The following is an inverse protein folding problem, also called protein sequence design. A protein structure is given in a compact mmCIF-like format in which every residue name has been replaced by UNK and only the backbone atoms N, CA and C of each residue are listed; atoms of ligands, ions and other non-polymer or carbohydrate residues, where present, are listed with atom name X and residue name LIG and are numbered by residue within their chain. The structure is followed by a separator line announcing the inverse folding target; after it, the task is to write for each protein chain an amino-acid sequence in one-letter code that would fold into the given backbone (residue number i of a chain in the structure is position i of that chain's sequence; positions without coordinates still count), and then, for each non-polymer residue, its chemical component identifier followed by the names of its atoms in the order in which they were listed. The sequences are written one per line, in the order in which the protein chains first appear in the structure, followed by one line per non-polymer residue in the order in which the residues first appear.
data_IF_466070760185
#
_entry.id   IF_466070760185
#
_cell.length_a   1.000
_cell.length_b   1.000
_cell.length_c   1.000
_cell.angle_alpha   90.00
_cell.angle_beta   90.00
_cell.angle_gamma   90.00
#
_symmetry.space_group_name_H-M   'P 1'
#
loop_
_entity.id
_entity.type
_entity.pdbx_description
1 polymer ?
#
# COMPACT_ATOMS: atom_id res chain seq x y z
N UNK A 1 -14.34 8.96 -9.65
CA UNK A 1 -13.74 10.30 -8.96
C UNK A 1 -13.36 9.65 -7.73
N UNK A 2 -12.48 9.96 -6.98
CA UNK A 2 -12.64 9.83 -5.64
C UNK A 2 -12.68 11.27 -5.07
N UNK A 3 -13.29 11.38 -3.69
CA UNK A 3 -13.58 12.38 -3.00
C UNK A 3 -12.29 13.07 -1.74
N UNK A 4 -11.88 14.05 -1.51
CA UNK A 4 -11.14 14.61 0.16
C UNK A 4 -11.06 15.32 0.68
N UNK A 5 -11.69 15.23 1.92
CA UNK A 5 -12.23 15.84 2.61
C UNK A 5 -11.26 16.28 3.66
N UNK A 6 -11.24 17.46 3.78
CA UNK A 6 -10.01 18.09 4.20
C UNK A 6 -10.67 19.05 5.71
N UNK A 7 -10.18 18.41 6.72
CA UNK A 7 -10.72 18.89 8.18
C UNK A 7 -9.71 20.33 8.05
N UNK A 8 -10.82 21.64 8.58
CA UNK A 8 -10.33 22.53 9.02
C UNK A 8 -9.95 22.76 10.57
N UNK A 9 -8.77 23.32 10.65
CA UNK A 9 -8.48 23.26 12.35
C UNK A 9 -9.56 24.36 12.76
N UNK A 10 -10.14 24.08 14.26
CA UNK A 10 -11.35 24.63 15.31
C UNK A 10 -11.01 26.17 15.03
N UNK A 11 -9.74 26.62 15.47
CA UNK A 11 -9.43 28.03 15.67
C UNK A 11 -9.74 28.85 14.10
N UNK A 12 -9.39 28.47 12.78
CA UNK A 12 -9.89 28.52 11.93
C UNK A 12 -10.97 28.30 11.04
N UNK A 13 -12.01 27.76 11.62
CA UNK A 13 -13.24 27.66 11.33
C UNK A 13 -13.98 27.95 10.08
N UNK A 14 -14.78 28.33 9.73
CA UNK A 14 -15.38 28.63 8.71
C UNK A 14 -14.59 29.54 7.89
N UNK A 15 -13.71 31.07 8.16
CA UNK A 15 -12.47 31.23 7.60
C UNK A 15 -11.41 30.85 7.40
N UNK A 16 -11.40 29.63 8.21
CA UNK A 16 -9.90 28.81 7.22
C UNK A 16 -10.61 28.13 5.93
N UNK A 17 -11.91 28.18 5.74
CA UNK A 17 -12.56 27.25 4.73
C UNK A 17 -12.79 28.59 3.54
N UNK A 18 -13.24 30.24 3.85
CA UNK A 18 -13.03 30.97 3.08
C UNK A 18 -11.56 30.56 2.48
N UNK A 19 -10.69 31.47 3.25
CA UNK A 19 -9.46 31.90 2.78
C UNK A 19 -8.48 30.23 1.98
N UNK A 20 -8.82 28.98 2.30
CA UNK A 20 -8.49 28.10 1.37
C UNK A 20 -8.92 27.87 0.25
N UNK A 21 -10.50 27.82 0.17
CA UNK A 21 -11.18 28.12 -1.51
C UNK A 21 -10.98 29.56 -1.88
N UNK A 22 -11.01 30.85 -1.28
CA UNK A 22 -10.77 31.87 -2.28
C UNK A 22 -9.52 31.91 -2.62
N UNK A 23 -8.24 31.10 -1.87
CA UNK A 23 -6.88 30.99 -2.94
C UNK A 23 -6.60 29.23 -4.12
N UNK A 24 -7.95 28.62 -3.67
CA UNK A 24 -7.92 27.45 -4.56
C UNK A 24 -6.52 27.24 -3.98
N UNK A 25 -6.12 26.56 -2.91
CA UNK A 25 -4.65 25.79 -1.87
C UNK A 25 -5.21 25.65 -0.41
N UNK A 26 -5.01 24.08 -0.63
CA UNK A 26 -5.03 23.37 0.71
C UNK A 26 -3.82 22.94 1.28
N UNK A 27 -3.25 23.39 2.34
CA UNK A 27 -1.97 22.82 2.64
C UNK A 27 -2.26 22.14 4.54
N UNK A 28 -1.71 20.87 4.77
CA UNK A 28 -2.27 19.89 5.78
C UNK A 28 -0.89 20.66 6.71
N UNK A 29 -1.68 20.91 7.82
CA UNK A 29 -0.15 20.44 8.90
C UNK A 29 -0.02 19.77 9.79
N UNK A 30 1.63 19.47 9.81
CA UNK A 30 1.97 18.03 10.35
C UNK A 30 2.43 18.65 11.73
N UNK A 31 2.67 17.44 12.32
CA UNK A 31 4.16 17.50 13.62
C UNK A 31 5.44 18.15 12.95
N UNK A 32 5.92 19.38 13.91
CA UNK A 32 7.27 19.97 13.44
C UNK A 32 8.28 19.89 14.48
N UNK A 33 7.86 19.03 15.88
CA UNK A 33 8.77 18.53 16.71
C UNK A 33 9.84 17.50 16.87
N UNK A 34 10.71 17.64 17.33
CA UNK A 34 11.85 16.96 17.34
C UNK A 34 12.03 16.24 18.37
N UNK A 35 12.29 14.77 19.09
CA UNK A 35 12.40 14.18 19.72
C UNK A 35 13.23 15.16 20.69
N UNK A 36 13.25 15.10 21.67
CA UNK A 36 14.17 15.88 23.05
C UNK A 36 15.04 14.75 23.01
N UNK A 37 16.80 15.38 22.83
CA UNK A 37 17.67 14.14 22.91
C UNK A 37 17.45 13.18 24.51
N UNK A 38 16.16 13.44 25.01
CA UNK A 38 16.00 13.12 26.60
C UNK A 38 14.77 12.52 26.84
N UNK A 39 13.60 12.76 25.31
CA UNK A 39 12.76 11.85 25.40
C UNK A 39 12.42 10.52 24.26
N UNK A 40 12.39 9.31 24.89
CA UNK A 40 11.90 8.17 24.24
C UNK A 40 12.03 7.59 22.79
N UNK A 41 12.98 6.97 22.20
CA UNK A 41 12.82 7.01 20.93
C UNK A 41 11.53 6.70 20.07
N UNK A 42 10.58 6.35 21.16
CA UNK A 42 8.88 5.96 21.02
C UNK A 42 8.15 7.37 20.62
N UNK A 43 8.68 8.61 20.75
CA UNK A 43 7.67 9.73 20.47
C UNK A 43 7.87 9.94 19.06
N UNK A 44 9.33 10.43 18.58
CA UNK A 44 9.75 10.56 16.94
C UNK A 44 9.59 9.61 16.21
N UNK A 45 9.46 8.49 16.74
CA UNK A 45 8.88 7.31 15.68
C UNK A 45 6.65 7.88 15.29
N UNK A 46 6.55 8.42 16.15
CA UNK A 46 5.27 8.38 16.05
C UNK A 46 4.88 9.30 15.59
N UNK A 47 5.84 11.06 15.27
CA UNK A 47 5.78 11.98 14.68
C UNK A 47 6.26 11.62 13.20
N UNK A 48 7.16 10.66 12.89
CA UNK A 48 7.39 10.40 11.31
C UNK A 48 6.46 9.42 11.16
N UNK A 49 5.72 8.73 11.60
CA UNK A 49 4.69 7.88 11.11
C UNK A 49 3.50 8.86 10.77
N UNK A 50 3.03 10.04 11.46
CA UNK A 50 1.95 10.77 11.00
C UNK A 50 2.49 11.80 9.92
N UNK A 51 3.58 11.79 9.74
CA UNK A 51 4.18 13.10 8.61
C UNK A 51 4.21 11.94 7.11
N UNK A 52 4.87 10.59 7.65
CA UNK A 52 4.69 9.46 6.00
C UNK A 52 3.49 9.20 5.84
N UNK A 53 2.57 9.34 6.88
CA UNK A 53 1.01 8.62 6.66
C UNK A 53 0.14 10.14 5.67
N UNK A 54 0.34 10.95 5.82
CA UNK A 54 0.13 12.29 5.61
C UNK A 54 0.68 12.13 4.04
N UNK A 55 1.91 12.14 4.09
CA UNK A 55 2.72 11.72 2.60
C UNK A 55 2.25 11.12 1.58
N UNK A 56 1.47 10.06 2.24
CA UNK A 56 0.97 8.69 1.32
C UNK A 56 0.02 9.68 0.80
N UNK A 57 -1.28 10.05 1.85
CA UNK A 57 -2.74 10.61 1.15
C UNK A 57 -1.93 11.92 0.14
N UNK A 58 -1.33 12.80 0.48
CA UNK A 58 -0.78 13.59 -0.95
C UNK A 58 -0.65 13.17 -1.75
N UNK A 59 0.40 11.77 -1.98
CA UNK A 59 0.81 10.77 -2.77
C UNK A 59 -0.79 9.90 -3.89
N UNK A 60 -1.27 9.92 -3.06
CA UNK A 60 -2.95 9.53 -3.41
C UNK A 60 -3.76 10.14 -4.38
N UNK A 61 -3.73 11.73 -4.46
CA UNK A 61 -4.40 12.62 -5.17
C UNK A 61 -4.12 12.64 -6.35
N UNK A 62 -5.36 12.95 -7.63
CA UNK A 62 -4.98 12.97 -8.70
C UNK A 62 -5.71 14.18 -9.50
N UNK A 63 -5.59 15.07 -9.96
CA UNK A 63 -6.35 15.73 -10.75
C UNK A 63 -7.71 15.20 -11.10
N UNK A 64 -8.97 16.05 -10.73
CA UNK A 64 -10.30 15.39 -11.05
C UNK A 64 -10.84 14.94 -10.08
N UNK A 65 -10.03 14.48 -9.17
CA UNK A 65 -10.45 13.98 -7.60
C UNK A 65 -11.00 15.04 -6.84
N UNK A 66 -12.40 14.92 -6.35
CA UNK A 66 -13.29 15.94 -5.87
C UNK A 66 -12.85 17.13 -4.36
N UNK A 67 -12.65 18.05 -3.63
CA UNK A 67 -12.61 18.20 -2.81
C UNK A 67 -13.74 18.87 -1.93
N UNK A 68 -13.74 18.65 -0.57
CA UNK A 68 -14.58 18.94 0.19
C UNK A 68 -14.00 19.88 2.03
N UNK A 69 -14.74 20.58 2.45
CA UNK A 69 -13.72 20.92 3.36
C UNK A 69 -14.78 20.78 4.68
N UNK A 70 -14.44 20.28 5.50
CA UNK A 70 -15.08 20.02 7.03
C UNK A 70 -14.76 20.87 8.16
N UNK A 71 -15.98 21.53 8.56
CA UNK A 71 -15.43 22.72 9.81
C UNK A 71 -16.73 23.04 10.38
N UNK A 72 -16.46 22.42 11.72
CA UNK A 72 -17.62 22.50 12.98
C UNK A 72 -18.62 21.69 12.81
N UNK A 73 -18.31 20.32 12.48
CA UNK A 73 -19.64 19.47 11.93
C UNK A 73 -19.83 19.53 10.74
N UNK A 74 -19.88 20.38 9.69
CA UNK A 74 -20.33 21.13 8.45
C UNK A 74 -19.17 20.51 7.10
N UNK A 75 -19.80 20.01 6.52
CA UNK A 75 -19.32 20.15 5.17
C UNK A 75 -19.45 21.09 3.83
N UNK A 76 -18.58 21.75 3.63
CA UNK A 76 -18.77 22.71 2.84
C UNK A 76 -18.12 22.37 0.98
N UNK A 77 -18.78 22.95 0.39
CA UNK A 77 -18.63 23.38 -0.93
C UNK A 77 -18.23 21.94 -2.02
N UNK A 78 -18.43 21.92 -3.15
CA UNK A 78 -17.46 20.80 -4.08
C UNK A 78 -16.60 21.34 -5.01
N UNK A 79 -15.43 21.04 -4.77
CA UNK A 79 -14.29 21.42 -5.71
C UNK A 79 -13.59 20.13 -6.68
N UNK A 80 -12.39 20.66 -7.32
CA UNK A 80 -12.15 19.54 -7.94
C UNK A 80 -10.15 20.01 -7.96
N UNK A 81 -9.36 18.85 -7.71
CA UNK A 81 -8.62 18.82 -7.63
C UNK A 81 -8.15 19.40 -9.36
N UNK A 82 -6.57 20.19 -9.34
CA UNK A 82 -6.66 20.71 -10.67
C UNK A 82 -5.03 21.18 -11.24
N UNK A 83 -4.36 20.18 -12.22
CA UNK A 83 -2.76 20.60 -12.17
C UNK A 83 -2.67 22.01 -12.48
N UNK A 84 -1.55 22.52 -11.92
CA UNK A 84 -1.27 23.77 -11.83
C UNK A 84 -0.05 23.72 -12.65
N UNK A 85 0.44 23.83 -13.76
CA UNK A 85 1.79 22.88 -13.90
C UNK A 85 1.62 21.74 -14.32
N UNK A 86 2.56 20.91 -13.93
CA UNK A 86 2.66 19.51 -13.91
C UNK A 86 2.22 18.79 -13.26
N UNK A 87 1.56 19.13 -12.30
CA UNK A 87 0.55 18.64 -10.81
C UNK A 87 0.05 19.06 -10.38
N UNK A 88 -0.94 18.63 -9.06
CA UNK A 88 -2.22 19.31 -8.56
C UNK A 88 -1.79 19.13 -7.35
N UNK A 89 -0.81 19.10 -6.80
CA UNK A 89 -0.02 19.08 -5.56
C UNK A 89 1.87 18.92 -5.46
N UNK A 90 2.43 20.00 -4.37
CA UNK A 90 3.52 20.41 -4.48
C UNK A 90 4.11 20.06 -3.09
N UNK A 91 5.48 19.90 -2.55
CA UNK A 91 6.28 20.08 -1.81
C UNK A 91 6.02 22.09 -1.53
N UNK A 92 5.91 22.39 -0.38
CA UNK A 92 5.40 23.56 0.15
C UNK A 92 7.21 24.50 0.05
N UNK A 93 7.96 24.22 0.10
CA UNK A 93 10.07 23.70 0.52
C UNK A 93 10.77 23.02 -0.04
N UNK A 94 11.56 23.52 -0.72
CA UNK A 94 12.55 22.20 -1.09
C UNK A 94 12.93 21.42 -0.63
N UNK A 95 13.31 21.43 0.44
CA UNK A 95 13.31 19.88 1.70
C UNK A 95 12.50 19.58 2.65
N UNK A 96 10.98 19.93 2.11
CA UNK A 96 9.82 19.51 2.84
C UNK A 96 10.09 17.95 2.96
N UNK A 97 10.42 17.00 2.12
CA UNK A 97 9.97 15.51 2.11
C UNK A 97 11.31 15.24 3.09
N UNK A 98 11.84 16.01 3.62
CA UNK A 98 13.15 15.68 5.18
C UNK A 98 12.00 16.32 6.39
N UNK A 99 12.50 14.78 6.93
CA UNK A 99 11.20 14.59 8.40
C UNK A 99 11.98 15.37 9.37
N UNK A 100 12.92 16.12 9.66
CA UNK A 100 13.83 16.73 10.58
C UNK A 100 12.87 17.94 10.63
N UNK A 101 13.22 18.32 11.86
CA UNK A 101 12.34 19.27 12.33
C UNK A 101 13.07 20.59 11.65
N UNK A 102 12.34 21.53 11.53
CA UNK A 102 12.76 23.05 10.99
C UNK A 102 11.74 24.51 11.54
N UNK A 103 12.73 25.09 12.46
CA UNK A 103 12.05 25.99 13.15
C UNK A 103 11.36 27.02 12.56
N UNK A 104 11.63 27.53 11.34
CA UNK A 104 11.39 28.62 10.54
C UNK A 104 11.62 28.11 8.78
N UNK A 105 10.73 28.44 8.37
CA UNK A 105 10.53 28.91 6.87
C UNK A 105 11.36 30.16 6.39
N UNK A 106 12.07 30.32 5.96
CA UNK A 106 13.27 31.47 5.42
C UNK A 106 13.08 31.98 3.80
N UNK A 107 13.43 32.86 3.08
CA UNK A 107 13.27 33.35 2.14
C UNK A 107 13.91 32.36 1.13
N UNK A 108 15.12 31.81 1.76
CA UNK A 108 16.64 31.09 0.82
C UNK A 108 15.59 30.05 1.06
N UNK A 109 14.91 29.38 1.76
CA UNK A 109 14.07 27.88 1.56
C UNK A 109 12.77 27.62 0.03
N UNK A 110 12.72 28.91 -0.27
CA UNK A 110 12.03 29.87 -1.83
C UNK A 110 10.43 28.53 -1.68
N UNK A 111 9.89 29.15 -0.15
CA UNK A 111 8.76 28.93 -0.20
C UNK A 111 7.51 29.12 -0.96
N UNK A 112 6.49 28.10 -1.79
CA UNK A 112 5.47 28.21 -2.87
C UNK A 112 4.42 29.31 -2.11
N UNK A 113 4.33 29.02 -0.59
CA UNK A 113 3.67 29.99 0.51
C UNK A 113 4.06 29.96 1.79
N UNK A 114 4.05 31.41 1.99
CA UNK A 114 4.78 31.95 3.41
C UNK A 114 3.96 31.17 4.32
N UNK A 115 4.29 29.97 5.14
CA UNK A 115 3.10 29.42 5.91
C UNK A 115 4.40 29.06 6.82
N UNK A 116 3.99 28.65 8.46
CA UNK A 116 4.44 27.59 9.00
C UNK A 116 5.85 25.89 8.56
N UNK A 117 6.75 26.18 8.81
CA UNK A 117 7.69 24.60 8.76
C UNK A 117 6.62 23.62 8.91
N UNK A 118 5.55 23.45 9.42
CA UNK A 118 4.48 22.85 9.61
C UNK A 118 3.65 21.73 8.51
N UNK A 119 3.64 23.08 6.98
CA UNK A 119 3.04 23.05 6.20
C UNK A 119 3.97 22.69 5.13
N UNK A 120 3.94 21.06 5.17
CA UNK A 120 5.35 20.32 4.54
C UNK A 120 4.88 20.55 3.01
N UNK A 121 2.85 20.18 2.63
CA UNK A 121 2.97 19.95 1.39
C UNK A 121 1.60 20.75 1.58
N UNK A 122 1.21 21.23 -0.54
CA UNK A 122 -0.08 21.94 -0.43
C UNK A 122 -0.98 20.74 -1.34
N UNK A 123 -2.13 21.26 -1.81
CA UNK A 123 -2.76 20.58 -3.25
C UNK A 123 -3.41 21.77 -3.79
N UNK A 124 -3.76 21.46 -4.86
CA UNK A 124 -4.17 23.37 -5.86
C UNK A 124 -5.96 22.67 -6.29
N UNK A 125 -6.45 23.23 -6.08
CA UNK A 125 -8.10 23.40 -6.82
C UNK A 125 -8.65 24.32 -7.56
N UNK A 126 -9.75 24.08 -7.60
CA UNK A 126 -11.17 25.33 -7.99
C UNK A 126 -12.40 24.15 -7.75
N UNK A 127 -13.35 25.33 -8.41
CA UNK A 127 -14.51 25.37 -8.20
C UNK A 127 -14.89 24.12 -8.85
N UNK A 128 -16.03 23.00 -8.66
CA UNK A 128 -16.47 22.18 -9.47
C UNK A 128 -17.95 23.00 -9.50
N UNK A 129 -17.78 23.64 -10.76
CA UNK A 129 -18.94 24.89 -10.30
C UNK A 129 -18.91 26.01 -9.74
N UNK A 130 -19.19 25.52 -8.36
CA UNK A 130 -19.33 26.66 -7.59
C UNK A 130 -18.91 25.94 -6.04
N UNK A 131 -18.25 26.63 -4.80
CA UNK A 131 -18.31 26.23 -3.49
C UNK A 131 -19.63 26.90 -2.79
N UNK A 132 -20.55 25.85 -1.98
CA UNK A 132 -21.66 26.05 -1.47
C UNK A 132 -21.12 27.12 -0.05
N UNK A 133 -21.34 28.17 0.19
CA UNK A 133 -21.14 28.85 1.23
C UNK A 133 -21.95 28.42 2.45
N UNK A 134 -23.12 27.13 2.42
CA UNK A 134 -23.73 27.04 3.40
C UNK A 134 -23.64 25.40 3.20
N UNK A 135 -22.76 25.23 4.42
CA UNK A 135 -22.19 23.46 4.94
C UNK A 135 -23.29 23.10 5.58
N UNK A 136 -23.37 21.55 4.89
CA UNK A 136 -24.71 20.53 5.41
C UNK A 136 -23.81 19.67 6.64
N UNK A 137 -24.71 19.50 7.48
CA UNK A 137 -24.13 19.35 9.29
C UNK A 137 -23.92 17.49 8.32
N UNK A 138 -23.11 16.86 9.45
CA UNK A 138 -22.57 15.81 8.76
C UNK A 138 -23.61 14.69 9.71
N UNK A 139 -24.40 14.81 10.29
CA UNK A 139 -25.74 13.79 10.84
C UNK A 139 -26.54 13.77 9.22
N UNK A 140 -26.53 15.12 8.89
CA UNK A 140 -27.52 14.93 7.72
C UNK A 140 -27.03 14.16 6.67
N UNK A 141 -25.67 14.75 6.28
CA UNK A 141 -24.93 13.76 5.27
C UNK A 141 -25.02 12.39 5.71
N UNK A 142 -24.62 11.94 6.61
CA UNK A 142 -24.89 10.35 6.68
C UNK A 142 -26.15 9.97 7.03
N UNK A 143 -27.16 10.55 7.00
CA UNK A 143 -28.32 10.55 6.93
C UNK A 143 -28.85 9.60 5.31
N UNK A 144 -28.43 10.78 4.71
CA UNK A 144 -28.70 10.62 3.14
C UNK A 144 -28.94 9.10 2.53
N UNK A 145 -27.77 8.49 2.31
CA UNK A 145 -27.21 7.22 1.69
C UNK A 145 -26.46 6.56 2.76
N UNK A 146 -26.84 6.02 4.17
CA UNK A 146 -26.13 5.51 5.12
C UNK A 146 -25.67 4.56 4.58
N UNK A 147 -25.82 3.62 4.15
CA UNK A 147 -24.49 2.24 3.50
C UNK A 147 -23.52 2.73 2.33
N UNK A 148 -23.52 3.65 1.75
CA UNK A 148 -22.40 4.51 1.09
C UNK A 148 -21.15 4.70 2.04
N UNK A 149 -21.31 5.59 3.11
CA UNK A 149 -20.51 6.16 4.03
C UNK A 149 -20.08 5.04 4.89
N UNK A 150 -18.58 4.36 4.32
CA UNK A 150 -17.51 4.02 5.08
C UNK A 150 -16.73 4.88 5.99
N UNK A 151 -15.59 5.58 5.33
CA UNK A 151 -14.43 6.07 5.65
C UNK A 151 -15.02 7.36 6.03
N UNK A 152 -15.74 7.86 5.85
CA UNK A 152 -16.23 9.02 6.60
C UNK A 152 -16.58 8.68 8.17
N UNK A 153 -17.41 7.65 8.50
CA UNK A 153 -17.70 7.28 9.62
C UNK A 153 -16.50 6.94 10.38
N UNK A 154 -15.07 6.81 9.75
CA UNK A 154 -13.87 6.98 10.74
C UNK A 154 -13.08 8.08 10.80
N UNK A 155 -13.92 9.46 10.41
CA UNK A 155 -13.30 10.49 9.77
C UNK A 155 -12.45 11.29 11.39
N UNK A 156 -11.77 11.09 12.20
CA UNK A 156 -10.96 11.27 13.62
C UNK A 156 -9.65 11.39 13.65
N UNK A 157 -9.29 12.72 14.21
CA UNK A 157 -8.19 12.87 14.39
C UNK A 157 -6.70 12.64 13.61
N UNK A 158 -7.14 13.21 12.39
CA UNK A 158 -6.70 13.71 11.15
C UNK A 158 -6.65 14.74 9.75
N UNK A 159 -5.66 14.93 9.05
CA UNK A 159 -6.08 16.38 8.45
C UNK A 159 -6.83 16.48 7.35
N UNK A 160 -7.36 14.96 6.50
CA UNK A 160 -8.16 14.96 5.77
C UNK A 160 -8.14 13.21 5.42
N UNK A 161 -9.10 12.75 4.36
CA UNK A 161 -9.44 11.76 4.43
C UNK A 161 -9.54 11.70 2.74
N UNK A 162 -9.18 10.42 1.94
CA UNK A 162 -9.91 9.95 1.03
C UNK A 162 -10.77 8.78 0.92
N UNK A 163 -12.20 9.16 0.09
CA UNK A 163 -13.16 8.40 0.15
C UNK A 163 -13.32 8.20 -1.48
N UNK A 164 -14.09 6.83 -1.88
CA UNK A 164 -14.43 6.45 -2.98
C UNK A 164 -15.55 7.18 -3.53
N UNK A 165 -15.80 6.27 -4.52
CA UNK A 165 -16.62 7.17 -5.83
C UNK A 165 -17.91 7.04 -5.31
N UNK A 166 -18.69 5.96 -4.79
CA UNK A 166 -19.74 5.63 -3.76
C UNK A 166 -20.02 6.71 -2.76
N UNK A 167 -19.38 6.93 -2.05
CA UNK A 167 -19.05 8.01 -0.93
C UNK A 167 -18.81 9.16 -1.39
N UNK A 168 -18.28 9.24 -2.56
CA UNK A 168 -17.91 11.08 -3.27
C UNK A 168 -19.32 11.36 -3.83
N UNK A 169 -20.11 10.09 -4.54
CA UNK A 169 -21.42 10.59 -5.65
C UNK A 169 -22.34 10.55 -4.33
N UNK A 170 -22.12 10.26 -3.13
CA UNK A 170 -23.46 10.51 -2.04
C UNK A 170 -23.11 11.72 -1.30
N UNK A 171 -21.95 11.82 -1.31
CA UNK A 171 -21.50 13.38 -0.78
C UNK A 171 -22.12 14.56 -1.77
N UNK A 172 -21.85 14.77 -2.61
CA UNK A 172 -22.02 15.72 -3.89
C UNK A 172 -23.53 15.70 -3.91
N UNK A 173 -23.99 14.43 -4.16
CA UNK A 173 -25.54 14.24 -4.06
C UNK A 173 -26.23 15.35 -2.91
N UNK A 174 -25.83 14.91 -1.65
CA UNK A 174 -26.31 15.59 -0.53
C UNK A 174 -26.30 17.26 -0.37
N UNK A 175 -24.94 17.42 -0.83
CA UNK A 175 -24.45 18.88 -0.85
C UNK A 175 -25.23 19.64 -1.66
N UNK A 176 -25.57 19.28 -2.88
CA UNK A 176 -26.45 19.95 -4.21
C UNK A 176 -27.92 19.79 -3.48
N UNK A 177 -28.40 18.76 -3.33
CA UNK A 177 -29.49 18.91 -2.66
C UNK A 177 -30.22 19.72 -1.84
N UNK A 178 -29.23 19.70 -0.51
CA UNK A 178 -29.01 20.77 0.24
C UNK A 178 -29.69 22.35 0.27
N UNK A 179 -28.40 22.19 -0.78
CA UNK A 179 -28.65 23.74 -1.08
C UNK A 179 -29.07 24.23 -2.75
N UNK A 180 -29.68 23.73 -2.83
CA UNK A 180 -30.57 23.92 -4.45
C UNK A 180 -30.71 25.17 -4.40
N UNK A 181 -31.79 25.72 -3.68
CA UNK A 181 -32.62 26.38 -3.54
C UNK A 181 -31.47 28.18 -2.29
N UNK A 182 -30.50 27.59 -2.54
CA UNK A 182 -29.36 28.47 -1.87
C UNK A 182 -28.40 28.86 -2.77
N UNK A 183 -28.34 30.40 -3.33
CA UNK A 183 -27.32 30.92 -4.15
C UNK A 183 -26.52 31.67 -3.38
N UNK A 184 -25.77 30.94 -2.65
CA UNK A 184 -24.44 32.06 -1.40
C UNK A 184 -23.41 30.93 -1.90
N UNK A 185 -22.57 31.37 -2.27
CA UNK A 185 -21.04 31.19 -2.81
C UNK A 185 -20.14 31.77 -2.14
N UNK A 186 -18.95 30.90 -2.07
CA UNK A 186 -17.50 31.20 -1.41
C UNK A 186 -16.87 32.16 -2.77
N UNK A 187 -16.33 32.97 -2.62
CA UNK A 187 -15.61 33.79 -3.58
C UNK A 187 -14.10 32.81 -4.00
N UNK A 188 -14.01 32.71 -5.28
CA UNK A 188 -12.87 31.98 -5.68
C UNK A 188 -11.65 32.79 -6.44
N UNK A 189 -10.28 32.62 -6.42
CA UNK A 189 -9.88 33.67 -7.21
C UNK A 189 -8.53 32.73 -7.82
N UNK A 190 -7.94 32.63 -9.66
CA UNK A 190 -6.93 32.24 -9.43
C UNK A 190 -5.48 32.92 -9.37
N UNK A 191 -5.43 33.84 -8.63
CA UNK A 191 -4.41 34.51 -8.33
C UNK A 191 -3.28 34.25 -7.78
N UNK A 192 -3.68 33.03 -7.03
CA UNK A 192 -2.51 32.15 -6.51
C UNK A 192 -2.00 31.44 -7.39
N UNK A 193 -2.57 30.73 -7.87
CA UNK A 193 -2.59 29.60 -9.00
C UNK A 193 -1.29 30.17 -10.15
N UNK A 194 -1.65 31.43 -10.46
CA UNK A 194 -1.18 32.72 -11.40
C UNK A 194 0.39 32.23 -10.83
N UNK A 195 0.50 32.74 -9.43
CA UNK A 195 1.56 33.47 -8.77
C UNK A 195 2.67 32.02 -8.66
N UNK A 196 1.96 30.61 -8.42
CA UNK A 196 2.99 29.21 -8.18
C UNK A 196 3.43 29.09 -9.53
N UNK A 197 2.45 29.37 -10.48
CA UNK A 197 3.09 28.96 -12.05
C UNK A 197 4.13 29.80 -12.16
N UNK A 198 4.90 30.53 -11.59
CA UNK A 198 6.31 31.68 -11.61
C UNK A 198 7.07 31.22 -10.84
N UNK A 199 6.88 29.92 -10.42
CA UNK A 199 8.32 28.87 -9.65
C UNK A 199 8.17 28.11 -10.60
N UNK A 200 9.84 27.41 -10.45
CA UNK A 200 10.21 26.37 -10.99
C UNK A 200 9.72 24.99 -10.55
N UNK A 201 8.47 24.63 -10.47
CA UNK A 201 7.53 23.06 -9.96
C UNK A 201 8.31 22.25 -10.08
N UNK A 202 8.75 22.07 -11.01
CA UNK A 202 9.42 20.57 -11.01
C UNK A 202 10.49 19.99 -9.97
N UNK A 203 11.43 20.70 -9.29
CA UNK A 203 11.85 21.27 -8.00
C UNK A 203 11.07 21.10 -6.65
N UNK A 204 9.67 21.16 -6.74
CA UNK A 204 8.38 21.16 -5.85
C UNK A 204 7.60 19.50 -5.79
N UNK A 205 8.04 18.60 -6.52
CA UNK A 205 7.76 17.53 -6.98
C UNK A 205 7.67 16.64 -5.27
N UNK A 206 6.34 16.25 -5.24
CA UNK A 206 6.65 15.13 -4.05
C UNK A 206 6.94 14.18 -4.52
N UNK A 207 7.30 13.73 -3.51
CA UNK A 207 8.67 12.33 -3.89
C UNK A 207 8.78 11.43 -2.92
N UNK A 208 8.33 10.42 -2.31
CA UNK A 208 8.64 9.61 -1.33
C UNK A 208 9.97 8.77 -1.44
N UNK A 209 10.72 8.66 -2.50
CA UNK A 209 12.02 8.00 -2.29
C UNK A 209 13.14 9.12 -2.22
N UNK A 210 12.53 10.42 -2.22
CA UNK A 210 13.74 11.90 -1.19
C UNK A 210 14.13 11.36 0.13
N UNK A 211 12.26 10.69 0.63
CA UNK A 211 12.25 10.87 2.24
C UNK A 211 12.69 9.37 2.41
N UNK A 212 12.92 8.17 1.53
CA UNK A 212 13.32 7.04 1.54
C UNK A 212 14.84 7.08 1.96
N UNK A 213 15.56 7.87 1.31
CA UNK A 213 17.08 7.95 1.30
C UNK A 213 17.48 8.39 1.79
N UNK A 214 16.70 9.31 3.11
CA UNK A 214 17.45 9.70 3.96
C UNK A 214 17.24 8.87 5.55
N UNK A 215 15.43 8.22 5.53
CA UNK A 215 14.94 7.57 6.72
C UNK A 215 14.96 5.89 6.42
N UNK A 216 16.57 5.89 5.51
CA UNK A 216 16.41 4.08 5.07
C UNK A 216 17.79 3.52 6.37
N UNK A 217 17.42 2.58 7.44
CA UNK A 217 18.33 2.11 8.03
C UNK A 217 19.04 1.08 7.26
N UNK A 218 20.60 1.44 6.66
CA UNK A 218 21.34 0.91 5.91
C UNK A 218 22.08 -0.46 6.54
N UNK A 219 22.24 -0.35 8.59
CA UNK A 219 22.92 -1.13 8.94
C UNK A 219 21.94 -2.70 8.60
N UNK A 220 20.53 -2.48 8.89
CA UNK A 220 19.17 -3.23 8.67
C UNK A 220 18.64 -3.62 7.43
N UNK A 221 19.29 -2.76 6.59
CA UNK A 221 18.82 -2.69 5.16
C UNK A 221 17.38 -2.57 5.26
N UNK A 222 16.70 -1.95 6.12
CA UNK A 222 15.05 -1.95 6.35
C UNK A 222 14.46 -0.54 6.03
N UNK A 223 13.23 -0.52 5.94
CA UNK A 223 12.76 0.91 5.90
C UNK A 223 12.39 1.06 7.51
N UNK A 224 12.67 2.70 8.16
CA UNK A 224 12.18 3.24 9.20
C UNK A 224 10.79 2.74 9.90
N UNK A 225 9.85 2.82 8.81
CA UNK A 225 8.54 3.09 9.63
C UNK A 225 7.82 2.56 8.33
N UNK A 226 6.77 1.54 8.64
CA UNK A 226 5.91 0.74 7.66
C UNK A 226 4.99 1.71 6.88
N UNK A 227 4.32 2.77 7.61
CA UNK A 227 4.06 4.05 7.01
C UNK A 227 4.49 4.78 5.52
N UNK A 228 5.99 4.83 5.78
CA UNK A 228 6.78 5.13 4.44
C UNK A 228 7.12 4.75 3.44
N UNK A 229 6.97 3.12 3.90
CA UNK A 229 7.03 2.10 2.51
C UNK A 229 5.59 2.37 1.77
N UNK A 230 4.30 1.99 2.68
CA UNK A 230 3.35 2.77 2.33
C UNK A 230 3.04 4.19 1.04
N UNK A 231 3.96 5.23 1.52
CA UNK A 231 3.37 6.05 0.95
C UNK A 231 3.97 6.09 -0.51
N UNK A 232 5.44 5.26 -0.40
CA UNK A 232 5.90 4.69 -1.85
C UNK A 232 5.40 4.06 -2.39
N UNK A 233 4.65 3.04 -1.93
CA UNK A 233 3.93 1.65 -2.71
C UNK A 233 2.67 2.70 -3.62
N UNK A 234 2.06 3.75 -2.87
CA UNK A 234 0.98 4.53 -3.39
C UNK A 234 1.57 5.40 -4.45
N UNK A 235 2.55 6.14 -4.17
CA UNK A 235 3.57 6.71 -5.47
C UNK A 235 3.83 5.92 -6.48
N UNK A 236 4.48 4.72 -6.29
CA UNK A 236 4.94 3.98 -7.61
C UNK A 236 3.30 3.21 -8.28
N UNK A 237 2.46 3.03 -7.20
CA UNK A 237 0.85 2.09 -8.31
C UNK A 237 0.88 3.61 -8.78
N UNK A 238 0.40 4.71 -8.28
CA UNK A 238 -0.07 5.74 -9.10
C UNK A 238 0.59 6.36 -10.22
N UNK A 239 1.49 6.32 -10.53
CA UNK A 239 2.60 6.40 -11.38
C UNK A 239 2.51 5.38 -11.82
N UNK A 240 3.12 4.13 -12.47
CA UNK A 240 3.81 2.99 -12.91
C UNK A 240 2.31 1.88 -13.09
N UNK A 241 1.51 1.87 -12.19
CA UNK A 241 0.65 0.70 -11.91
C UNK A 241 1.37 -0.59 -11.28
N UNK A 242 0.95 -1.34 -10.97
CA UNK A 242 1.89 -3.08 -10.65
C UNK A 242 1.38 -3.89 -11.60
N UNK A 243 2.52 -4.82 -11.71
CA UNK A 243 2.50 -5.85 -12.76
C UNK A 243 2.08 -5.42 -14.10
N UNK A 244 2.06 -3.80 -14.24
CA UNK A 244 1.47 -3.73 -15.69
C UNK A 244 0.09 -3.79 -16.10
N UNK A 245 -0.28 -3.29 -14.74
CA UNK A 245 -1.49 -3.07 -14.76
C UNK A 245 -1.77 -1.67 -13.96
N UNK A 246 -2.61 -0.96 -15.09
CA UNK A 246 -3.19 0.33 -14.24
C UNK A 246 -4.23 0.36 -13.45
N UNK A 247 -4.34 1.47 -12.16
CA UNK A 247 -5.11 1.41 -11.30
C UNK A 247 -5.52 2.81 -11.45
N UNK A 248 -7.09 3.17 -11.21
CA UNK A 248 -7.76 4.19 -11.12
C UNK A 248 -8.17 5.22 -9.78
N UNK A 249 -8.00 4.00 -8.89
CA UNK A 249 -8.04 4.42 -7.45
C UNK A 249 -6.99 3.65 -6.69
N UNK A 250 -6.04 4.97 -6.29
CA UNK A 250 -5.10 4.31 -5.27
C UNK A 250 -4.90 4.92 -3.77
N UNK A 251 -5.43 4.09 -2.44
CA UNK A 251 -5.48 4.48 -1.32
C UNK A 251 -5.00 3.69 0.03
N UNK A 252 -4.50 4.23 0.93
CA UNK A 252 -4.54 4.08 1.90
C UNK A 252 -5.20 3.75 3.51
N UNK A 253 -5.01 2.46 4.18
CA UNK A 253 -5.91 2.83 5.77
C UNK A 253 -7.22 2.37 5.86
N UNK A 254 -7.80 2.06 4.87
CA UNK A 254 -9.04 2.09 4.06
C UNK A 254 -9.72 0.24 4.99
N UNK A 255 -10.48 1.14 5.76
CA UNK A 255 -11.59 0.25 6.89
C UNK A 255 -12.05 -1.17 6.25
N UNK A 256 -10.97 -2.00 6.94
CA UNK A 256 -11.70 -3.43 6.64
C UNK A 256 -12.00 -4.39 7.54
N UNK A 257 -13.20 -3.87 8.44
CA UNK A 257 -13.80 -4.56 9.54
C UNK A 257 -14.89 -3.88 9.55
N UNK A 258 -15.91 -4.77 10.43
CA UNK A 258 -17.46 -4.10 10.73
C UNK A 258 -16.87 -2.38 11.77
N UNK A 259 -17.82 -1.80 11.89
CA UNK A 259 -18.02 -0.68 12.42
C UNK A 259 -17.73 -0.93 14.32
N UNK A 260 -16.65 -0.46 14.52
CA UNK A 260 -16.39 -0.70 15.99
C UNK A 260 -15.58 0.60 16.54
N UNK A 261 -15.81 0.43 17.98
CA UNK A 261 -15.00 2.17 18.81
C UNK A 261 -13.59 1.91 18.01
N UNK A 262 -12.53 3.37 17.21
CA UNK A 262 -11.97 3.30 16.04
C UNK A 262 -10.91 2.95 16.09
N UNK A 263 -10.38 3.10 17.63
CA UNK A 263 -9.26 2.44 17.84
C UNK A 263 -8.98 1.05 17.78
N UNK A 264 -9.98 0.31 17.66
CA UNK A 264 -9.86 -1.55 17.35
C UNK A 264 -10.28 -1.44 15.84
N UNK A 265 -10.58 -0.83 14.89
CA UNK A 265 -10.64 -0.37 13.23
C UNK A 265 -10.22 -1.48 13.08
N UNK A 266 -9.26 -2.38 12.43
CA UNK A 266 -8.89 -3.18 11.58
C UNK A 266 -8.71 -1.95 9.75
N UNK A 267 -7.62 -1.91 9.58
CA UNK A 267 -7.42 -1.23 8.12
C UNK A 267 -6.44 -1.96 7.05
N UNK A 268 -6.64 -1.57 5.69
CA UNK A 268 -5.78 -1.96 4.86
C UNK A 268 -4.89 -1.13 4.39
N UNK A 269 -3.52 -1.67 4.41
CA UNK A 269 -2.52 -0.80 4.23
C UNK A 269 -2.82 0.09 3.09
N UNK A 270 -2.95 -0.77 1.84
CA UNK A 270 -3.13 -0.20 0.58
C UNK A 270 -4.41 -0.90 0.30
N UNK A 271 -5.33 0.13 -0.22
CA UNK A 271 -6.63 -0.72 -1.52
C UNK A 271 -6.38 -0.29 -2.45
N UNK A 272 -6.97 -0.97 -3.75
CA UNK A 272 -7.22 0.26 -4.79
C UNK A 272 -7.64 -0.95 -6.29
N UNK A 273 -8.46 -0.04 -6.67
CA UNK A 273 -9.18 -0.45 -8.21
C UNK A 273 -8.74 -0.21 -9.35
N UNK A 274 -9.44 -0.53 -10.71
CA UNK A 274 -9.26 -0.35 -11.91
C UNK A 274 -10.58 -0.70 -12.26
N UNK A 275 -11.38 0.34 -12.90
CA UNK A 275 -12.37 0.16 -13.96
C UNK A 275 -12.37 -0.67 -15.32
N UNK A 276 -13.39 -1.14 -15.38
CA UNK A 276 -13.74 -1.17 -16.85
C UNK A 276 -13.34 -0.44 -18.02
N UNK A 277 -12.33 -0.02 -18.73
CA UNK A 277 -12.12 0.93 -19.50
C UNK A 277 -12.95 1.05 -20.59
N UNK A 278 -13.47 -0.62 -21.39
CA UNK A 278 -13.96 -0.12 -22.31
C UNK A 278 -15.70 -0.10 -22.05
N UNK A 279 -16.00 -0.12 -21.24
CA UNK A 279 -17.48 -0.04 -20.40
C UNK A 279 -18.22 1.68 -21.63
N UNK A 280 -19.74 1.13 -21.98
CA UNK A 280 -20.39 2.58 -22.88
C UNK A 280 -20.47 3.65 -21.81
N UNK A 281 -20.89 3.21 -20.65
CA UNK A 281 -21.45 3.94 -20.32
C UNK A 281 -20.68 5.17 -18.93
N UNK A 282 -20.54 6.35 -18.94
CA UNK A 282 -19.98 7.44 -18.03
C UNK A 282 -19.87 6.46 -16.62
N UNK A 283 -20.63 5.90 -16.01
CA UNK A 283 -20.38 5.30 -14.75
C UNK A 283 -19.51 3.87 -15.16
N UNK A 284 -18.46 3.85 -15.03
CA UNK A 284 -17.71 2.19 -15.62
C UNK A 284 -17.50 1.30 -13.73
N UNK A 285 -18.40 0.38 -14.23
CA UNK A 285 -18.03 -0.94 -13.29
C UNK A 285 -16.54 -0.91 -12.67
N UNK A 286 -16.23 -1.63 -12.24
CA UNK A 286 -15.01 -2.25 -11.24
C UNK A 286 -14.84 -3.33 -11.73
N UNK A 287 -13.62 -3.44 -12.22
CA UNK A 287 -13.13 -5.24 -13.12
C UNK A 287 -12.16 -5.64 -12.00
N UNK A 288 -11.18 -4.80 -11.10
CA UNK A 288 -10.61 -5.45 -10.62
C UNK A 288 -10.13 -4.66 -8.99
N UNK A 289 -10.04 -5.48 -8.20
CA UNK A 289 -9.70 -4.75 -6.72
C UNK A 289 -8.59 -5.29 -6.60
N UNK A 290 -6.98 -4.33 -5.92
CA UNK A 290 -6.51 -4.97 -5.35
C UNK A 290 -6.19 -4.43 -4.07
N UNK A 291 -5.74 -5.44 -2.80
CA UNK A 291 -5.26 -5.18 -1.68
C UNK A 291 -3.98 -5.43 -1.73
N UNK A 292 -3.24 -4.59 -0.81
CA UNK A 292 -1.49 -5.15 -0.54
C UNK A 292 -1.56 -4.81 1.04
N UNK A 293 -0.68 -6.13 1.55
CA UNK A 293 -0.72 -5.72 3.16
C UNK A 293 0.94 -5.73 3.39
N UNK A 294 1.81 -4.66 3.79
CA UNK A 294 3.03 -4.22 4.01
C UNK A 294 3.72 -4.92 5.22
N UNK A 295 5.08 -5.33 5.37
CA UNK A 295 5.85 -5.40 6.48
C UNK A 295 7.08 -4.73 6.32
N UNK A 296 7.06 -4.09 7.45
CA UNK A 296 8.76 -2.95 7.17
C UNK A 296 9.53 -4.02 7.34
N UNK A 297 9.42 -5.47 8.37
CA UNK A 297 10.24 -6.33 8.48
C UNK A 297 10.34 -7.50 8.01
N UNK A 298 10.88 -8.44 8.01
CA UNK A 298 10.66 -10.22 8.22
C UNK A 298 9.22 -10.51 8.16
N UNK A 299 8.15 -11.08 7.32
CA UNK A 299 6.80 -11.68 7.86
C UNK A 299 7.32 -12.62 8.31
N UNK A 300 6.03 -12.83 9.12
CA UNK A 300 5.57 -14.19 9.80
C UNK A 300 4.71 -14.88 9.11
N UNK A 301 4.49 -16.50 9.77
CA UNK A 301 3.86 -17.45 8.97
C UNK A 301 2.73 -17.01 9.04
N UNK A 302 1.54 -16.11 9.85
CA UNK A 302 0.54 -15.87 9.81
C UNK A 302 0.41 -14.90 8.84
N UNK A 303 1.19 -13.70 8.21
CA UNK A 303 0.75 -12.61 7.36
C UNK A 303 0.14 -13.12 6.08
N UNK A 304 0.32 -13.97 5.56
CA UNK A 304 -0.77 -14.34 4.53
C UNK A 304 -1.98 -14.61 4.28
N UNK A 305 -2.42 -15.10 6.32
CA UNK A 305 -3.87 -15.50 6.90
C UNK A 305 -3.92 -14.10 7.33
N UNK A 306 -3.59 -13.12 7.58
CA UNK A 306 -4.31 -11.52 7.82
C UNK A 306 -4.50 -11.26 6.45
N UNK A 307 -3.99 -11.14 5.55
CA UNK A 307 -4.04 -10.98 3.97
C UNK A 307 -5.46 -10.92 3.71
N UNK A 308 -5.73 -12.86 4.19
CA UNK A 308 -6.80 -13.25 3.64
C UNK A 308 -8.12 -13.04 4.19
N UNK A 309 -8.42 -12.31 5.88
CA UNK A 309 -9.44 -11.48 5.87
C UNK A 309 -9.97 -10.08 5.13
N UNK A 310 -8.24 -9.48 4.42
CA UNK A 310 -9.21 -8.28 3.55
C UNK A 310 -9.39 -8.98 2.47
N UNK A 311 -8.98 -10.03 1.96
CA UNK A 311 -9.35 -10.72 0.62
C UNK A 311 -11.41 -11.28 1.22
N UNK A 312 -11.47 -11.50 1.82
CA UNK A 312 -13.09 -12.38 2.50
C UNK A 312 -13.79 -10.51 2.70
N UNK A 313 -13.06 -9.93 3.40
CA UNK A 313 -13.93 -8.12 3.27
C UNK A 313 -14.19 -7.60 1.90
N UNK A 314 -13.50 -7.69 1.12
CA UNK A 314 -13.44 -6.90 -0.14
C UNK A 314 -14.52 -7.58 -1.28
N UNK A 315 -14.36 -9.04 -0.56
CA UNK A 315 -14.98 -10.34 -1.63
C UNK A 315 -16.53 -9.68 -1.37
N UNK A 316 -16.99 -9.34 0.15
CA UNK A 316 -18.25 -9.38 0.77
C UNK A 316 -18.94 -8.14 0.75
N UNK A 317 -17.84 -7.13 0.84
CA UNK A 317 -18.74 -5.49 0.84
C UNK A 317 -18.26 -4.69 -0.61
N UNK A 318 -17.43 -5.19 -1.39
CA UNK A 318 -16.99 -4.24 -2.38
C UNK A 318 -17.93 -4.98 -3.90
N UNK A 319 -16.87 -6.26 -3.96
CA UNK A 319 -17.22 -7.28 -5.00
C UNK A 319 -18.64 -8.34 -5.20
N UNK A 320 -19.21 -7.72 -4.24
CA UNK A 320 -20.18 -8.66 -4.17
C UNK A 320 -20.42 -10.65 -4.58
N UNK A 321 -19.70 -10.80 -3.83
CA UNK A 321 -18.99 -11.99 -3.01
C UNK A 321 -18.42 -12.72 -3.92
N UNK A 322 -17.94 -12.05 -5.30
CA UNK A 322 -17.14 -12.37 -6.39
C UNK A 322 -15.43 -12.30 -6.08
N UNK A 323 -14.83 -13.60 -5.97
CA UNK A 323 -13.58 -13.23 -5.51
C UNK A 323 -12.66 -13.14 -7.05
N UNK A 324 -13.03 -13.67 -8.49
CA UNK A 324 -11.97 -13.19 -8.90
C UNK A 324 -11.66 -11.92 -9.54
N UNK A 325 -12.46 -10.83 -9.11
CA UNK A 325 -12.26 -9.72 -9.08
C UNK A 325 -10.67 -9.32 -8.53
N UNK A 326 -10.25 -10.34 -7.28
CA UNK A 326 -9.70 -9.64 -6.23
C UNK A 326 -7.92 -10.15 -6.42
N UNK A 327 -7.26 -9.24 -6.28
CA UNK A 327 -5.63 -9.50 -6.17
C UNK A 327 -5.22 -9.11 -4.86
N UNK A 328 -4.82 -10.08 -4.45
CA UNK A 328 -3.68 -9.77 -2.75
C UNK A 328 -2.64 -9.62 -3.00
N UNK A 329 -2.15 -8.74 -2.57
CA UNK A 329 -0.22 -8.59 -2.27
C UNK A 329 0.26 -8.53 -0.85
N UNK A 330 1.44 -9.22 -0.91
CA UNK A 330 2.10 -8.95 0.62
C UNK A 330 3.53 -8.65 0.12
N UNK A 331 3.68 -7.43 0.58
CA UNK A 331 5.51 -7.13 0.67
C UNK A 331 6.04 -6.92 1.87
N UNK A 332 7.31 -7.73 1.88
CA UNK A 332 7.73 -7.82 3.13
C UNK A 332 10.03 -7.20 3.14
N UNK A 333 10.33 -7.63 4.01
CA UNK A 333 11.89 -7.37 3.74
C UNK A 333 12.62 -9.07 3.48
N UNK A 334 11.22 -9.73 4.00
CA UNK A 334 11.51 -11.15 3.33
C UNK A 334 10.56 -11.83 4.30
N UNK A 335 10.51 -13.27 3.78
CA UNK A 335 9.87 -14.44 4.35
C UNK A 335 10.52 -15.79 4.90
N UNK A 336 9.69 -16.25 5.32
CA UNK A 336 10.32 -18.14 5.69
C UNK A 336 9.63 -18.87 5.19
N UNK A 337 10.98 -19.51 4.52
CA UNK A 337 10.96 -20.75 3.92
C UNK A 337 10.00 -21.48 4.41
N UNK A 338 9.25 -22.29 2.75
CA UNK A 338 8.02 -22.84 3.07
C UNK A 338 7.03 -22.47 3.03
N UNK A 339 6.79 -21.15 3.18
CA UNK A 339 5.21 -20.47 3.07
C UNK A 339 4.77 -20.78 2.09
N UNK A 340 4.98 -21.39 0.84
CA UNK A 340 4.14 -22.10 0.07
C UNK A 340 3.15 -22.81 0.14
N UNK A 341 3.59 -23.81 1.18
CA UNK A 341 2.29 -24.66 1.63
C UNK A 341 1.13 -23.96 2.58
N UNK A 342 1.59 -23.20 3.10
CA UNK A 342 0.38 -22.27 4.04
C UNK A 342 0.02 -21.24 2.30
N UNK A 343 0.30 -21.01 1.41
CA UNK A 343 -0.55 -20.21 0.37
C UNK A 343 -1.33 -21.45 -0.30
N UNK A 344 -0.96 -22.59 -0.64
CA UNK A 344 -1.56 -23.56 -1.24
C UNK A 344 -2.79 -24.13 -0.73
N UNK A 345 -2.61 -24.31 0.84
CA UNK A 345 -3.30 -24.87 1.38
C UNK A 345 -4.58 -23.82 2.02
N UNK A 346 -4.26 -23.20 2.79
CA UNK A 346 -5.32 -21.81 3.38
C UNK A 346 -5.32 -20.31 2.89
N UNK A 347 -4.79 -20.09 1.74
CA UNK A 347 -4.89 -18.92 1.14
C UNK A 347 -5.48 -18.93 -0.44
N UNK A 348 -6.51 -20.31 0.14
CA UNK A 348 -7.57 -20.17 -1.57
C UNK A 348 -8.74 -20.03 -0.79
N UNK A 349 -9.76 -19.60 -1.94
CA UNK A 349 -11.38 -19.53 -1.77
C UNK A 349 -11.75 -19.98 -2.82
N UNK A 350 -12.60 -21.13 -2.75
CA UNK A 350 -13.77 -22.16 -3.02
C UNK A 350 -15.32 -20.85 -3.53
N UNK A 351 -15.32 -20.64 -4.72
CA UNK A 351 -16.91 -19.76 -5.13
C UNK A 351 -17.43 -20.09 -6.21
N UNK A 352 -18.74 -19.53 -6.05
CA UNK A 352 -19.66 -20.37 -7.34
C UNK A 352 -19.08 -18.91 -8.32
N UNK A 353 -18.83 -19.18 -9.35
CA UNK A 353 -18.60 -18.64 -11.02
C UNK A 353 -19.41 -18.46 -11.87
N UNK A 354 -20.65 -19.13 -12.13
CA UNK A 354 -21.98 -19.66 -12.12
C UNK A 354 -22.82 -19.87 -11.58
N UNK A 355 -23.76 -19.51 -11.44
CA UNK A 355 -25.16 -19.77 -10.74
C UNK A 355 -26.50 -20.94 -11.71
N UNK A 356 -26.02 -21.02 -12.63
CA UNK A 356 -26.86 -21.18 -14.09
C UNK A 356 -26.32 -22.22 -15.08
N UNK A 357 -25.42 -23.08 -15.36
CA UNK A 357 -25.65 -23.93 -14.45
C UNK A 357 -24.46 -23.72 -13.19
N UNK A 358 -24.88 -23.95 -11.99
CA UNK A 358 -23.63 -24.02 -10.86
C UNK A 358 -22.49 -24.37 -11.33
N UNK A 359 -21.33 -23.91 -11.08
CA UNK A 359 -20.07 -23.92 -11.18
C UNK A 359 -19.14 -23.34 -10.55
N UNK A 360 -18.18 -23.92 -9.73
CA UNK A 360 -17.17 -23.98 -8.81
C UNK A 360 -16.31 -23.63 -9.26
N UNK A 361 -15.10 -22.46 -9.16
CA UNK A 361 -14.11 -21.66 -9.29
C UNK A 361 -13.54 -22.03 -7.89
N UNK A 362 -11.92 -21.73 -7.98
CA UNK A 362 -11.26 -21.75 -7.06
C UNK A 362 -9.98 -20.29 -7.27
N UNK A 363 -10.18 -19.69 -5.93
CA UNK A 363 -9.80 -18.36 -6.13
C UNK A 363 -7.98 -18.49 -5.58
N UNK A 364 -6.92 -17.88 -5.90
CA UNK A 364 -5.85 -18.37 -5.66
C UNK A 364 -4.60 -16.89 -6.11
N UNK A 365 -5.04 -15.63 -6.25
CA UNK A 365 -4.18 -14.81 -7.05
C UNK A 365 -3.71 -13.86 -5.89
N UNK A 366 -2.77 -14.78 -4.91
CA UNK A 366 -2.23 -14.21 -3.84
C UNK A 366 -0.90 -14.47 -4.14
N UNK A 367 0.25 -12.91 -4.63
CA UNK A 367 1.68 -12.56 -4.45
C UNK A 367 2.35 -12.36 -3.47
N UNK A 368 3.54 -12.61 -3.24
CA UNK A 368 4.61 -12.22 -2.14
C UNK A 368 5.87 -11.69 -2.89
N UNK A 369 6.08 -10.46 -2.44
CA UNK A 369 7.39 -9.85 -2.45
C UNK A 369 8.56 -8.82 -1.45
N UNK A 370 9.57 -8.88 -1.93
CA UNK A 370 10.38 -8.52 -0.93
C UNK A 370 11.00 -7.12 -1.72
N UNK A 371 11.19 -6.18 -0.42
CA UNK A 371 11.49 -5.18 -1.00
C UNK A 371 12.83 -4.95 -0.79
N UNK A 372 13.85 -4.25 -0.96
CA UNK A 372 15.30 -4.21 -0.83
C UNK A 372 15.68 -2.85 -1.59
N UNK A 373 16.54 -2.12 -1.42
CA UNK A 373 17.66 -0.94 -1.56
C UNK A 373 18.27 -1.79 -2.92
N UNK A 374 18.21 -0.84 -4.05
CA UNK A 374 18.90 -1.40 -5.34
C UNK A 374 20.78 -0.47 -5.07
N UNK A 375 21.66 -1.01 -5.78
CA UNK A 375 22.88 -0.25 -6.27
C UNK A 375 22.76 1.12 -5.92
N UNK A 376 21.54 1.57 -6.68
CA UNK A 376 21.47 2.87 -7.05
C UNK A 376 20.94 3.95 -6.14
N UNK A 377 20.73 3.31 -4.44
CA UNK A 377 19.75 3.35 -3.61
C UNK A 377 18.58 3.94 -4.08
N UNK A 378 17.77 2.98 -4.89
CA UNK A 378 16.50 3.32 -4.96
C UNK A 378 15.73 2.20 -4.37
N UNK A 379 14.50 2.34 -4.04
CA UNK A 379 14.14 1.08 -3.65
C UNK A 379 13.05 0.93 -4.36
N UNK A 380 13.03 -0.84 -4.28
CA UNK A 380 12.58 -2.10 -5.15
C UNK A 380 11.73 -3.19 -5.02
N UNK A 381 10.61 -3.51 -5.51
CA UNK A 381 10.27 -4.82 -5.19
C UNK A 381 10.65 -5.94 -6.22
N UNK A 382 10.59 -6.92 -5.84
CA UNK A 382 10.80 -8.20 -6.34
C UNK A 382 9.99 -9.37 -5.63
N UNK A 383 9.58 -10.53 -6.79
CA UNK A 383 8.63 -11.22 -6.23
C UNK A 383 9.52 -12.68 -5.59
N UNK A 384 9.21 -12.70 -4.47
CA UNK A 384 9.54 -13.85 -3.37
C UNK A 384 9.80 -14.95 -3.61
N UNK A 385 10.96 -15.76 -3.49
CA UNK A 385 11.25 -17.06 -3.51
C UNK A 385 10.83 -17.54 -1.85
N UNK A 386 9.64 -17.84 -1.62
CA UNK A 386 9.26 -19.03 -0.69
C UNK A 386 9.24 -20.18 -0.36
N UNK A 387 9.23 -20.72 -1.72
CA UNK A 387 9.45 -22.69 -1.94
C UNK A 387 10.79 -22.91 -1.11
N UNK A 388 10.52 -24.06 -0.61
CA UNK A 388 12.12 -24.54 -0.31
C UNK A 388 11.73 -26.12 -0.80
N UNK A 389 12.64 -26.16 -1.48
CA UNK A 389 12.96 -27.71 -2.15
C UNK A 389 13.46 -28.50 -1.16
N UNK A 390 13.81 -28.47 0.06
CA UNK A 390 14.69 -29.53 0.94
C UNK A 390 13.44 -29.94 1.71
N UNK A 391 12.61 -28.78 2.16
CA UNK A 391 11.36 -29.29 3.00
C UNK A 391 10.56 -30.50 1.99
N UNK A 392 10.08 -30.03 0.85
CA UNK A 392 9.44 -30.30 0.02
C UNK A 392 10.25 -32.17 -0.15
N UNK A 393 11.38 -32.08 -0.77
CA UNK A 393 12.02 -33.24 -0.97
C UNK A 393 11.31 -34.66 0.26
N UNK A 394 11.97 -33.49 1.15
CA UNK A 394 11.54 -34.52 2.88
C UNK A 394 10.33 -35.43 2.73
N UNK A 395 9.30 -34.09 2.49
CA UNK A 395 7.75 -34.60 2.80
C UNK A 395 7.70 -35.90 2.02
N UNK A 396 7.59 -35.19 0.63
CA UNK A 396 7.09 -36.28 -0.58
C UNK A 396 8.01 -37.69 -0.48
N UNK A 397 9.35 -37.89 -0.16
CA UNK A 397 10.04 -39.06 0.26
C UNK A 397 9.36 -39.90 1.41
N UNK A 398 8.73 -39.06 2.76
CA UNK A 398 8.26 -39.64 3.51
C UNK A 398 6.78 -40.13 3.24
N UNK A 399 6.40 -39.60 2.28
CA UNK A 399 4.86 -39.64 2.11
C UNK A 399 5.31 -41.47 1.12
N UNK A 400 5.99 -41.27 0.40
CA UNK A 400 6.23 -43.13 -0.31
C UNK A 400 6.59 -43.97 0.83
N UNK A 401 7.30 -43.85 1.79
CA UNK A 401 8.04 -44.63 3.01
C UNK A 401 9.29 -44.75 2.79
N UNK A 402 9.88 -43.71 2.23
CA UNK A 402 11.70 -43.36 2.29
C UNK A 402 12.47 -42.67 3.80
N UNK A 403 13.03 -43.38 4.47
CA UNK A 403 13.68 -42.77 5.42
C UNK A 403 14.91 -41.94 5.07
N UNK A 404 15.00 -40.39 5.31
CA UNK A 404 16.21 -39.97 5.51
C UNK A 404 16.91 -39.54 6.37
N UNK A 405 17.71 -39.36 6.76
CA UNK A 405 18.49 -38.43 8.14
C UNK A 405 19.62 -37.24 7.33
N UNK A 406 19.74 -36.22 8.38
CA UNK A 406 20.55 -35.26 8.17
C UNK A 406 22.29 -35.58 8.71
N UNK A 407 22.45 -36.65 8.71
CA UNK A 407 23.85 -37.02 9.31
C UNK A 407 24.88 -36.86 8.15
N UNK A 408 25.98 -36.40 8.30
CA UNK A 408 27.03 -36.58 7.67
C UNK A 408 27.63 -37.57 7.03
N UNK A 409 28.32 -37.13 6.03
CA UNK A 409 29.13 -38.90 4.99
C UNK A 409 30.54 -38.28 5.28
N UNK A 410 31.33 -39.72 5.79
CA UNK A 410 32.57 -39.59 6.43
C UNK A 410 33.31 -41.06 4.81
N UNK A 411 34.19 -40.42 4.16
CA UNK A 411 34.68 -41.18 3.33
C UNK A 411 36.39 -40.65 3.66
N UNK A 412 37.10 -42.17 3.60
CA UNK A 412 38.60 -41.73 3.47
C UNK A 412 39.19 -40.27 4.84
N UNK A 413 38.59 -40.29 5.80
CA UNK A 413 38.51 -39.56 6.26
C UNK A 413 37.99 -38.00 6.25
N UNK A 414 37.62 -37.58 5.56
CA UNK A 414 36.95 -36.36 4.77
C UNK A 414 35.49 -36.77 5.54
N UNK A 415 35.08 -35.23 5.29
CA UNK A 415 33.69 -35.13 5.88
C UNK A 415 32.65 -34.46 4.63
N UNK A 416 31.77 -34.81 4.70
CA UNK A 416 30.93 -34.62 3.87
C UNK A 416 29.51 -33.91 4.26
N UNK A 417 28.74 -32.58 4.18
CA UNK A 417 27.74 -32.48 5.05
C UNK A 417 26.47 -31.98 3.91
N UNK A 418 25.43 -32.94 3.71
CA UNK A 418 24.46 -32.76 2.75
C UNK A 418 23.72 -32.30 3.57
N UNK A 419 22.69 -31.50 3.13
CA UNK A 419 21.01 -31.19 3.57
C UNK A 419 20.45 -32.27 4.38
N UNK A 420 20.46 -33.25 3.69
CA UNK A 420 19.94 -34.86 4.13
C UNK A 420 20.44 -35.92 3.23
N UNK A 421 20.60 -37.06 3.45
CA UNK A 421 20.52 -38.18 2.70
C UNK A 421 19.54 -39.21 2.99
N UNK A 422 19.57 -40.56 2.32
CA UNK A 422 18.54 -41.18 1.87
C UNK A 422 19.61 -42.24 1.73
N UNK A 423 20.21 -43.27 3.37
CA UNK A 423 21.28 -44.35 3.51
C UNK A 423 21.25 -44.99 2.65
N UNK A 424 19.78 -45.75 2.52
CA UNK A 424 19.48 -47.42 1.90
C UNK A 424 19.62 -46.98 0.45
N UNK A 425 19.71 -45.89 -0.18
CA UNK A 425 19.76 -45.80 -1.43
C UNK A 425 21.16 -44.76 -2.07
N UNK A 426 21.65 -44.78 -0.91
CA UNK A 426 23.00 -43.87 -0.88
C UNK A 426 23.06 -42.89 -1.83
N UNK A 427 21.58 -41.72 -1.55
CA UNK A 427 21.17 -40.18 -2.22
C UNK A 427 21.84 -39.21 -0.74
N UNK A 428 22.55 -38.90 -2.00
CA UNK A 428 22.85 -37.23 -0.91
C UNK A 428 22.44 -36.29 -1.49
N UNK A 429 21.93 -35.05 -1.10
CA UNK A 429 21.24 -34.13 -1.70
C UNK A 429 22.14 -32.83 -0.98
N UNK A 430 22.48 -31.55 -2.07
CA UNK A 430 23.55 -30.62 -1.34
C UNK A 430 22.78 -29.64 -2.23
N UNK A 431 23.32 -28.38 -1.44
CA UNK A 431 22.72 -27.14 -1.74
C UNK A 431 23.56 -26.64 -2.73
N UNK A 432 24.33 -27.15 -3.66
CA UNK A 432 25.69 -26.41 -3.78
C UNK A 432 26.81 -27.21 -3.42
N UNK A 433 27.71 -27.82 -4.68
CA UNK A 433 28.49 -28.78 -3.57
C UNK A 433 29.92 -28.52 -5.11
N UNK A 434 31.04 -28.75 -4.16
CA UNK A 434 31.92 -28.22 -5.36
C UNK A 434 32.50 -29.90 -6.20
N UNK A 435 33.11 -29.63 -7.89
CA UNK A 435 33.30 -30.65 -8.61
C UNK A 435 33.75 -31.72 -7.80
N UNK A 436 34.84 -31.39 -6.80
CA UNK A 436 35.76 -32.79 -6.42
C UNK A 436 35.26 -33.58 -5.53
N UNK A 437 34.65 -32.69 -4.51
CA UNK A 437 33.84 -33.53 -3.77
C UNK A 437 32.96 -34.44 -4.19
N UNK A 438 32.11 -34.03 -5.24
CA UNK A 438 31.04 -34.68 -6.23
C UNK A 438 31.56 -36.07 -6.99
N UNK A 439 32.95 -35.67 -7.85
CA UNK A 439 33.58 -37.12 -8.07
C UNK A 439 33.63 -38.07 -6.83
N UNK A 440 34.60 -37.32 -5.52
CA UNK A 440 34.61 -38.42 -4.49
C UNK A 440 33.59 -39.10 -4.13
N UNK A 441 32.31 -38.58 -3.53
CA UNK A 441 31.20 -39.11 -3.28
C UNK A 441 30.28 -39.77 -4.44
N UNK A 442 30.49 -39.67 -6.14
CA UNK A 442 29.96 -40.83 -6.82
C UNK A 442 30.73 -41.86 -7.50
N UNK A 443 32.16 -41.83 -6.59
CA UNK A 443 33.18 -42.80 -6.76
C UNK A 443 33.08 -43.93 -5.60
N UNK A 444 32.58 -43.02 -4.37
CA UNK A 444 31.92 -43.66 -3.40
C UNK A 444 30.52 -44.35 -3.33
N UNK A 445 30.08 -44.71 -4.83
CA UNK A 445 28.61 -45.06 -4.92
C UNK A 445 27.75 -43.93 -4.44
N UNK A 446 28.14 -42.88 -3.89
CA UNK A 446 26.86 -41.94 -3.53
C UNK A 446 26.21 -40.98 -4.98
N UNK A 447 24.73 -41.65 -4.98
CA UNK A 447 24.27 -40.25 -5.90
C UNK A 447 24.18 -39.00 -5.11
N UNK A 448 25.10 -37.71 -5.75
CA UNK A 448 24.77 -36.45 -5.26
C UNK A 448 23.67 -35.98 -6.54
N UNK A 449 22.92 -35.48 -5.89
CA UNK A 449 21.92 -34.48 -6.01
C UNK A 449 22.35 -33.02 -5.78
N UNK A 450 21.99 -31.84 -6.46
CA UNK A 450 22.33 -30.83 -6.37
C UNK A 450 20.32 -30.33 -6.39
N UNK A 451 19.85 -29.63 -5.15
CA UNK A 451 18.95 -29.05 -5.04
C UNK A 451 18.91 -27.58 -5.25
N UNK A 452 20.12 -27.04 -5.73
CA UNK A 452 20.03 -25.31 -5.28
C UNK A 452 19.19 -24.57 -6.76
N UNK A 453 19.09 -25.96 -7.87
CA UNK A 453 18.24 -25.60 -8.74
C UNK A 453 16.95 -25.83 -9.07
N UNK A 454 16.36 -26.29 -7.95
CA UNK A 454 14.81 -26.63 -8.01
C UNK A 454 14.22 -25.49 -7.12
N UNK A 455 13.32 -25.36 -7.47
CA UNK A 455 12.36 -23.69 -7.59
C UNK A 455 11.15 -24.07 -8.30
N UNK A 456 10.46 -25.10 -8.07
CA UNK A 456 8.97 -25.25 -7.57
C UNK A 456 8.77 -27.12 -7.89
N UNK A 457 7.48 -27.40 -6.89
CA UNK A 457 7.24 -28.69 -6.97
C UNK A 457 6.50 -29.26 -8.13
N UNK A 458 6.94 -28.84 -9.65
CA UNK A 458 7.02 -29.79 -10.60
C UNK A 458 8.41 -30.38 -10.89
N UNK A 459 10.00 -29.51 -10.68
CA UNK A 459 10.59 -29.89 -10.57
C UNK A 459 10.95 -30.83 -9.09
N UNK A 460 10.75 -30.54 -8.31
CA UNK A 460 10.73 -32.22 -7.31
C UNK A 460 9.89 -33.33 -7.55
N UNK A 461 8.80 -33.00 -7.94
CA UNK A 461 8.10 -34.21 -8.81
C UNK A 461 8.89 -34.98 -9.39
N UNK A 462 9.49 -34.05 -11.05
CA UNK A 462 10.04 -34.88 -11.82
C UNK A 462 11.34 -35.55 -11.33
N UNK A 463 12.12 -34.64 -10.52
CA UNK A 463 13.68 -35.54 -9.50
C UNK A 463 13.31 -36.50 -9.10
N UNK A 464 12.16 -36.22 -8.47
CA UNK A 464 11.56 -37.93 -7.58
C UNK A 464 11.40 -39.07 -8.62
N UNK A 465 10.45 -38.78 -9.83
CA UNK A 465 10.70 -39.63 -10.78
C UNK A 465 12.21 -40.46 -11.34
N UNK A 466 13.06 -39.01 -11.56
CA UNK A 466 14.28 -39.25 -12.06
C UNK A 466 15.03 -40.71 -11.03
N UNK A 467 15.27 -40.13 -9.43
CA UNK A 467 15.71 -41.41 -8.45
C UNK A 467 14.91 -42.85 -8.24
N UNK A 468 13.92 -43.20 -8.80
CA UNK A 468 13.06 -43.75 -9.41
C UNK A 468 13.52 -44.76 -10.22
N UNK A 469 14.07 -44.28 -11.27
CA UNK A 469 14.84 -44.88 -12.64
C UNK A 469 16.05 -45.18 -12.38
#
# INVERSE_FOLDING_TARGET
MAGFIFSIYKEENIEGVKKCIRQGLYASKVPNDKLSVQENESSGNKSKQVMAAVLADYCSMQAGDNVYFLSDRRIYGVGKLVNVGIDCKYKNFLDANNFERKEKVVEADQSLMQLGPEYRWLCLFEPDQHFFAEGVDMDEVLSYRPSAFRMLRAFQDVTFIKIDDEENRALKECIYLKNRDKQKYFEYSTSEHERILQFDLEKYRISPEETIIKEFNYEKNEINTEMLLEAWMIDFISKNGFEGEKYDYVTHQVIASPFKPLAYIDKMDIFAYRYLENFPDTEKPIEKYMVIELKKGKATRDFPLQLMRYVDWISREYAAGDYSLIKAVGIAKGYPKGMQKILDEQCKRSYLSDLHPNTTSQWNDLSLYEYSMNQTNQLQIKKSNIFDSILELKERLSDIGIEYNTGKIRINGEVYAPKFKVQSKKWAFFDGLNEEERIVLNENKWKVIDIGGIKNKAEVDQLILELFK
#
